data_IF_453321155384
#
_entry.id   IF_453321155384
#
_cell.length_a   1.000
_cell.length_b   1.000
_cell.length_c   1.000
_cell.angle_alpha   90.00
_cell.angle_beta   90.00
_cell.angle_gamma   90.00
#
_symmetry.space_group_name_H-M   'P 1'
#
loop_
_entity.id
_entity.type
_entity.pdbx_description
1 polymer ?
#
# COMPACT_ATOMS: atom_id res chain seq x y z
N UNK A 1 -53.49 -35.79 -24.97
CA UNK A 1 -51.94 -35.27 -25.46
C UNK A 1 -51.85 -33.71 -25.21
N UNK A 2 -52.96 -33.14 -24.25
CA UNK A 2 -53.44 -32.11 -23.47
C UNK A 2 -52.11 -31.51 -22.11
N UNK A 3 -52.27 -32.50 -21.67
CA UNK A 3 -51.01 -32.85 -19.99
C UNK A 3 -50.04 -32.59 -20.19
N UNK A 4 -49.70 -33.57 -21.26
CA UNK A 4 -48.34 -33.89 -21.56
C UNK A 4 -47.51 -32.89 -22.16
N UNK A 5 -47.96 -32.21 -23.29
CA UNK A 5 -47.58 -31.00 -23.96
C UNK A 5 -47.66 -29.78 -22.72
N UNK A 6 -48.52 -29.67 -21.77
CA UNK A 6 -48.47 -28.45 -20.83
C UNK A 6 -47.44 -28.49 -19.86
N UNK A 7 -47.17 -30.13 -19.34
CA UNK A 7 -46.16 -30.35 -18.31
C UNK A 7 -44.73 -30.07 -18.72
N UNK A 8 -44.31 -30.66 -20.33
CA UNK A 8 -43.10 -30.23 -21.52
C UNK A 8 -43.25 -28.43 -21.09
N UNK A 9 -44.16 -27.94 -21.43
CA UNK A 9 -43.65 -26.21 -21.76
C UNK A 9 -43.25 -25.63 -20.19
N UNK A 10 -44.13 -26.27 -19.10
CA UNK A 10 -43.81 -25.66 -17.35
C UNK A 10 -42.16 -26.17 -17.45
N UNK A 11 -41.87 -27.23 -17.80
CA UNK A 11 -40.34 -28.36 -17.61
C UNK A 11 -39.31 -26.99 -18.56
N UNK A 12 -39.90 -26.82 -19.48
CA UNK A 12 -38.64 -26.11 -20.53
C UNK A 12 -38.58 -24.10 -19.75
N UNK A 13 -39.54 -23.50 -19.83
CA UNK A 13 -39.79 -23.02 -18.86
C UNK A 13 -39.11 -22.34 -17.44
N UNK A 14 -39.39 -23.36 -17.01
CA UNK A 14 -38.63 -23.64 -15.12
C UNK A 14 -36.86 -24.16 -15.84
N UNK A 15 -36.29 -24.56 -16.84
CA UNK A 15 -35.47 -24.85 -17.06
C UNK A 15 -34.89 -23.40 -17.50
N UNK A 16 -35.49 -22.78 -18.68
CA UNK A 16 -35.17 -21.62 -18.70
C UNK A 16 -34.86 -20.77 -17.78
N UNK A 17 -35.83 -20.26 -16.94
CA UNK A 17 -35.63 -18.87 -15.96
C UNK A 17 -34.09 -19.76 -14.72
N UNK A 18 -34.46 -21.48 -14.44
CA UNK A 18 -33.38 -21.78 -13.57
C UNK A 18 -31.87 -21.34 -14.56
N UNK A 19 -31.94 -21.81 -15.74
CA UNK A 19 -30.33 -21.26 -16.13
C UNK A 19 -30.39 -19.58 -16.28
N UNK A 20 -31.05 -18.82 -16.22
CA UNK A 20 -30.67 -17.38 -16.57
C UNK A 20 -30.74 -16.46 -14.68
N UNK A 21 -31.17 -17.77 -13.86
CA UNK A 21 -30.96 -17.43 -12.59
C UNK A 21 -29.26 -17.25 -12.09
N UNK A 22 -29.10 -18.77 -12.36
CA UNK A 22 -27.38 -19.26 -12.74
C UNK A 22 -26.55 -18.05 -12.78
N UNK A 23 -26.96 -17.64 -14.24
CA UNK A 23 -25.97 -17.00 -14.90
C UNK A 23 -25.79 -15.13 -14.24
N UNK A 24 -26.85 -14.88 -13.48
CA UNK A 24 -27.36 -13.96 -12.75
C UNK A 24 -26.46 -13.84 -11.31
N UNK A 25 -26.89 -15.24 -10.60
CA UNK A 25 -26.06 -15.58 -9.57
C UNK A 25 -24.26 -15.46 -9.58
N UNK A 26 -23.78 -16.36 -10.65
CA UNK A 26 -22.60 -16.37 -11.00
C UNK A 26 -22.10 -14.80 -11.54
N UNK A 27 -22.63 -14.06 -12.45
CA UNK A 27 -22.47 -12.89 -12.24
C UNK A 27 -21.90 -12.08 -11.09
N UNK A 28 -23.17 -11.87 -10.14
CA UNK A 28 -23.06 -11.22 -9.04
C UNK A 28 -21.91 -11.71 -8.17
N UNK A 29 -21.88 -13.46 -7.98
CA UNK A 29 -20.75 -13.96 -7.27
C UNK A 29 -18.92 -13.08 -7.73
N UNK A 30 -18.69 -13.62 -9.01
CA UNK A 30 -18.05 -12.82 -9.94
C UNK A 30 -17.35 -11.26 -9.29
N UNK A 31 -19.04 -10.42 -9.43
CA UNK A 31 -18.63 -8.96 -9.01
C UNK A 31 -18.38 -9.13 -7.68
N UNK A 32 -19.24 -9.94 -6.62
CA UNK A 32 -18.64 -9.60 -5.15
C UNK A 32 -17.07 -9.88 -4.92
N UNK A 33 -16.70 -11.17 -5.59
CA UNK A 33 -15.33 -11.42 -5.46
C UNK A 33 -14.30 -10.49 -5.79
N UNK A 34 -14.44 -9.56 -7.19
CA UNK A 34 -13.60 -8.62 -7.33
C UNK A 34 -13.36 -7.39 -6.39
N UNK A 35 -14.85 -7.60 -5.48
CA UNK A 35 -15.00 -5.91 -4.97
C UNK A 35 -13.99 -6.85 -3.26
N UNK A 36 -14.40 -7.85 -3.21
CA UNK A 36 -13.61 -8.00 -1.85
C UNK A 36 -11.88 -8.59 -1.92
N UNK A 37 -11.64 -9.20 -3.77
CA UNK A 37 -10.10 -8.89 -3.52
C UNK A 37 -9.86 -7.42 -4.16
N UNK A 38 -10.30 -6.34 -4.36
CA UNK A 38 -9.94 -4.77 -4.46
C UNK A 38 -9.84 -4.48 -2.97
N UNK A 39 -10.79 -4.77 -2.37
CA UNK A 39 -10.83 -4.41 -0.44
C UNK A 39 -9.92 -4.58 0.08
N UNK A 40 -9.09 -6.25 0.08
CA UNK A 40 -8.16 -6.86 0.75
C UNK A 40 -6.91 -6.48 0.06
N UNK A 41 -6.57 -5.62 -1.16
CA UNK A 41 -5.57 -4.77 -1.47
C UNK A 41 -5.53 -3.41 -1.01
N UNK A 42 -6.63 -2.65 -0.60
CA UNK A 42 -6.77 -1.65 0.02
C UNK A 42 -6.17 -1.77 1.41
N UNK A 43 -6.51 -3.18 2.44
CA UNK A 43 -6.49 -3.26 3.38
C UNK A 43 -5.18 -3.24 3.58
N UNK A 44 -4.08 -4.03 2.53
CA UNK A 44 -2.82 -4.39 3.23
C UNK A 44 -2.06 -3.72 2.93
N UNK A 45 -1.99 -2.64 1.55
CA UNK A 45 -1.96 -1.00 1.07
C UNK A 45 -1.57 -0.78 2.82
N UNK A 46 -3.05 -0.71 3.06
CA UNK A 46 -3.31 0.59 4.79
C UNK A 46 -2.47 -0.18 5.68
N UNK A 47 -1.94 -1.25 5.90
CA UNK A 47 -1.68 -1.82 6.86
C UNK A 47 -0.25 -1.68 7.09
N UNK A 48 0.92 -1.65 5.74
CA UNK A 48 2.15 -1.21 5.41
C UNK A 48 2.29 0.01 5.41
N UNK A 49 1.71 0.92 5.09
CA UNK A 49 1.50 2.18 5.14
C UNK A 49 1.35 2.93 6.81
N UNK A 50 0.96 1.82 7.69
CA UNK A 50 0.22 2.58 8.87
C UNK A 50 1.77 2.00 9.47
N UNK A 51 2.43 0.79 9.65
CA UNK A 51 3.63 0.24 9.94
C UNK A 51 4.70 1.20 9.55
N UNK A 52 4.85 1.84 8.76
CA UNK A 52 5.62 2.66 8.04
C UNK A 52 5.92 4.35 8.40
N UNK A 53 4.44 4.74 8.74
CA UNK A 53 3.86 5.87 9.67
C UNK A 53 4.78 5.51 10.76
N UNK A 54 4.25 4.62 11.87
CA UNK A 54 4.77 4.39 13.15
C UNK A 54 5.97 4.43 12.85
N UNK A 55 7.30 3.59 12.03
CA UNK A 55 8.48 3.74 12.10
C UNK A 55 9.10 4.98 12.00
N UNK A 56 8.60 5.39 11.48
CA UNK A 56 8.90 7.19 10.78
C UNK A 56 8.50 7.84 11.92
N UNK A 57 7.44 7.39 13.17
CA UNK A 57 7.21 8.52 14.42
C UNK A 57 8.23 7.91 15.12
N UNK A 58 8.60 6.52 15.28
CA UNK A 58 9.72 6.39 16.02
C UNK A 58 11.54 6.60 15.42
N UNK A 59 11.46 6.77 14.19
CA UNK A 59 12.52 7.79 14.08
C UNK A 59 13.13 9.39 13.91
N UNK A 60 11.68 9.80 14.39
CA UNK A 60 11.49 11.55 14.37
C UNK A 60 12.89 11.93 15.48
N UNK A 61 13.47 12.86 15.09
CA UNK A 61 14.85 13.23 15.26
C UNK A 61 15.82 12.63 15.90
N UNK A 62 15.99 11.85 15.43
CA UNK A 62 17.03 10.27 15.96
C UNK A 62 17.87 9.85 14.44
N UNK A 63 19.15 10.59 14.36
CA UNK A 63 20.05 10.12 13.08
C UNK A 63 19.96 8.44 12.68
N UNK A 64 19.20 8.10 12.11
CA UNK A 64 18.97 6.80 11.33
C UNK A 64 20.31 6.49 10.76
N UNK A 65 21.02 4.91 10.71
CA UNK A 65 22.07 4.27 10.02
C UNK A 65 21.46 2.45 9.62
N UNK A 66 22.30 2.19 8.80
CA UNK A 66 21.84 0.56 8.19
C UNK A 66 21.22 -0.05 9.05
N UNK A 67 20.86 0.00 10.23
CA UNK A 67 20.34 -1.15 11.13
C UNK A 67 19.08 -0.62 11.29
N UNK A 68 18.86 0.60 11.75
CA UNK A 68 17.51 1.53 11.56
C UNK A 68 16.62 1.45 10.70
N UNK A 69 17.33 1.14 9.12
CA UNK A 69 16.75 1.69 7.91
C UNK A 69 16.29 -0.17 7.39
N UNK A 70 16.96 -1.19 7.68
CA UNK A 70 16.45 -2.19 7.59
C UNK A 70 15.48 -2.56 7.73
N UNK A 71 14.21 -2.36 8.70
CA UNK A 71 12.82 -2.40 8.36
C UNK A 71 11.99 -1.72 7.76
N UNK A 72 12.73 -0.66 7.46
CA UNK A 72 12.13 0.04 6.34
C UNK A 72 12.27 -0.23 4.56
N UNK A 73 13.69 -1.00 4.33
CA UNK A 73 13.84 -1.51 3.20
C UNK A 73 13.03 -2.52 2.90
N UNK A 74 12.35 -3.81 4.08
CA UNK A 74 11.38 -4.50 3.88
C UNK A 74 10.50 -3.91 3.50
N UNK A 75 9.88 -2.81 4.15
CA UNK A 75 8.28 -2.10 3.53
C UNK A 75 8.45 -1.23 2.37
N UNK A 76 9.80 -0.88 1.91
CA UNK A 76 10.08 -0.69 0.65
C UNK A 76 9.22 -1.28 -0.45
N UNK A 77 9.84 -3.31 -0.05
CA UNK A 77 9.63 -3.99 -1.16
C UNK A 77 8.17 -4.17 -0.93
N UNK A 78 7.45 -4.70 0.08
CA UNK A 78 6.25 -4.65 0.01
C UNK A 78 5.24 -3.70 -0.47
N UNK A 79 5.60 -2.18 -0.39
CA UNK A 79 4.65 -1.35 -1.08
C UNK A 79 5.15 -1.26 -2.60
N UNK A 80 6.43 -1.53 -2.92
CA UNK A 80 6.52 -1.78 -4.20
C UNK A 80 5.91 -2.88 -5.35
N UNK A 81 5.94 -4.12 -4.40
CA UNK A 81 4.87 -5.15 -4.92
C UNK A 81 3.28 -4.94 -5.34
N UNK A 82 3.10 -4.57 -3.78
CA UNK A 82 1.49 -3.67 -3.63
C UNK A 82 0.85 -2.88 -5.06
N UNK A 83 2.18 -1.68 -5.03
CA UNK A 83 1.79 -0.80 -5.88
C UNK A 83 1.62 -1.46 -7.59
N UNK A 84 2.32 -2.28 -7.86
CA UNK A 84 2.44 -3.52 -9.27
C UNK A 84 0.99 -4.05 -9.27
N UNK A 85 0.06 -4.50 -8.49
CA UNK A 85 -0.55 -5.20 -8.03
C UNK A 85 -1.64 -4.28 -7.92
N UNK A 86 -2.09 -3.29 -6.90
CA UNK A 86 -3.28 -2.41 -7.31
C UNK A 86 -3.32 -1.22 -8.13
N UNK A 87 -3.85 -1.54 -9.15
CA UNK A 87 -4.04 0.15 -10.14
C UNK A 87 -4.94 1.12 -9.30
N UNK A 88 -5.55 1.25 -8.37
CA UNK A 88 -6.72 2.10 -7.76
C UNK A 88 -5.81 3.18 -7.50
N UNK A 89 -4.45 2.87 -6.34
CA UNK A 89 -3.34 2.95 -5.81
C UNK A 89 -2.26 3.68 -5.75
N UNK A 90 -1.95 2.56 -7.25
CA UNK A 90 -0.64 2.49 -7.74
C UNK A 90 0.09 3.86 -7.66
N UNK A 91 -0.59 4.86 -8.21
CA UNK A 91 0.34 6.04 -8.33
C UNK A 91 1.12 6.94 -6.83
N UNK A 92 0.15 6.63 -5.67
CA UNK A 92 0.24 7.31 -4.74
C UNK A 92 1.16 6.00 -3.82
N UNK A 93 1.22 5.22 -3.99
CA UNK A 93 2.22 4.15 -3.47
C UNK A 93 3.45 4.43 -4.30
N UNK A 94 3.69 4.38 -5.99
CA UNK A 94 4.82 4.99 -6.19
C UNK A 94 5.35 6.05 -5.80
N UNK A 95 5.08 6.62 -5.59
CA UNK A 95 5.28 8.26 -4.55
C UNK A 95 5.35 8.11 -3.44
N UNK A 96 4.90 7.22 -2.49
CA UNK A 96 5.82 6.69 -1.35
C UNK A 96 7.22 6.16 -1.58
N UNK A 97 6.89 5.02 -2.61
CA UNK A 97 7.89 3.98 -2.42
C UNK A 97 9.42 5.25 -2.75
N UNK A 98 8.91 5.72 -3.94
CA UNK A 98 10.36 7.09 -4.12
C UNK A 98 10.66 8.11 -3.33
N UNK A 99 9.93 8.63 -2.15
CA UNK A 99 10.21 9.09 -1.14
C UNK A 99 10.94 8.12 -0.14
N UNK A 100 10.69 6.84 0.09
CA UNK A 100 10.97 6.17 0.97
C UNK A 100 12.67 5.51 0.46
N UNK A 101 13.20 6.19 -1.22
CA UNK A 101 14.17 5.53 -1.57
C UNK A 101 15.13 6.74 -1.29
N UNK A 102 14.54 7.91 -1.63
CA UNK A 102 15.49 8.82 -1.31
C UNK A 102 15.78 8.84 0.44
N UNK A 103 14.68 8.87 1.29
CA UNK A 103 14.99 8.83 2.77
C UNK A 103 15.68 7.76 2.86
N UNK A 104 16.21 6.45 2.80
CA UNK A 104 16.89 5.30 2.71
C UNK A 104 18.39 5.77 1.96
N UNK A 105 18.33 6.80 1.28
CA UNK A 105 19.72 7.20 0.40
C UNK A 105 20.65 8.30 1.54
N UNK A 106 19.47 9.29 2.99
CA UNK A 106 20.29 9.62 3.77
C UNK A 106 20.99 9.09 4.77
N UNK A 107 21.16 7.45 4.55
CA UNK A 107 21.42 6.73 5.42
C UNK A 107 23.19 7.04 6.00
N UNK A 108 23.27 7.63 7.97
CA UNK A 108 24.37 7.76 7.97
C UNK A 108 25.08 6.85 8.77
N UNK A 109 25.86 6.53 7.94
CA UNK A 109 26.99 6.43 8.61
C UNK A 109 27.61 6.18 9.76
N UNK A 110 27.79 5.80 10.97
CA UNK A 110 28.56 6.02 12.27
C UNK A 110 29.92 6.18 11.55
N UNK A 111 30.19 7.01 12.15
CA UNK A 111 31.72 7.30 12.14
C UNK A 111 32.43 6.18 12.94
N UNK A 112 33.08 5.54 12.65
CA UNK A 112 33.91 4.82 13.75
C UNK A 112 35.39 5.28 13.83
N UNK A 113 35.28 5.87 15.04
CA UNK A 113 36.44 6.50 15.66
C UNK A 113 35.68 7.98 16.24
N UNK A 114 35.89 7.79 17.82
CA UNK A 114 36.31 9.13 18.25
C UNK A 114 37.62 9.71 18.78
N UNK A 115 37.42 9.89 17.04
CA UNK A 115 39.11 11.05 17.12
C UNK A 115 38.08 12.65 17.44
N UNK A 116 38.55 13.64 17.90
CA UNK A 116 37.95 14.67 18.12
C UNK A 116 37.52 15.07 16.89
N UNK A 117 36.31 15.20 16.43
CA UNK A 117 35.89 15.91 15.02
C UNK A 117 36.42 16.85 14.88
N UNK A 118 36.29 17.56 13.76
CA UNK A 118 36.47 19.00 13.32
C UNK A 118 35.88 20.07 13.44
N UNK A 119 36.00 20.93 13.60
CA UNK A 119 34.53 21.84 13.72
C UNK A 119 33.68 21.71 12.56
N UNK A 120 34.35 21.77 11.07
CA UNK A 120 34.31 21.03 9.48
C UNK A 120 33.55 19.53 9.82
N UNK A 121 34.14 18.64 9.97
CA UNK A 121 33.14 17.62 10.28
C UNK A 121 31.71 17.56 11.15
N UNK A 122 31.42 18.30 12.07
CA UNK A 122 30.62 18.29 13.36
C UNK A 122 29.57 18.71 11.94
N UNK A 123 30.08 20.19 11.06
CA UNK A 123 28.56 20.97 10.00
C UNK A 123 28.19 19.83 9.10
N UNK A 124 29.47 19.19 8.89
CA UNK A 124 29.01 18.04 7.86
C UNK A 124 28.03 17.11 8.20
N UNK A 125 28.45 16.70 9.28
CA UNK A 125 27.49 15.73 10.39
C UNK A 125 26.13 16.39 10.51
N UNK A 126 25.92 17.52 10.83
CA UNK A 126 24.63 18.33 10.46
C UNK A 126 24.06 18.28 9.97
N UNK A 127 24.71 18.85 8.67
CA UNK A 127 24.06 18.82 7.03
C UNK A 127 23.33 17.62 6.44
N UNK A 128 23.95 16.12 6.98
CA UNK A 128 23.54 15.29 6.53
C UNK A 128 22.16 14.66 7.40
N UNK A 129 22.55 15.05 8.64
CA UNK A 129 21.22 14.78 9.60
C UNK A 129 20.01 16.07 9.19
N UNK A 130 20.06 17.29 8.93
CA UNK A 130 19.47 17.54 8.07
C UNK A 130 18.50 17.22 7.17
N UNK A 131 19.80 16.93 6.55
CA UNK A 131 18.92 16.14 5.15
C UNK A 131 17.81 15.02 5.26
N UNK A 132 18.75 14.35 6.22
CA UNK A 132 17.71 12.93 6.20
C UNK A 132 16.27 13.32 7.40
N UNK A 133 16.45 14.85 8.16
CA UNK A 133 15.19 14.66 8.62
C UNK A 133 14.28 15.31 7.58
N UNK A 134 15.20 16.27 6.63
CA UNK A 134 13.83 16.80 5.68
C UNK A 134 13.09 15.53 4.38
N UNK A 135 13.98 14.76 4.50
CA UNK A 135 13.52 13.56 3.83
C UNK A 135 12.33 12.71 4.57
N UNK A 136 12.68 12.60 5.75
CA UNK A 136 11.67 11.81 6.36
C UNK A 136 10.14 12.90 6.46
N UNK A 137 10.34 13.92 6.26
CA UNK A 137 9.04 14.88 6.63
C UNK A 137 8.54 14.68 4.95
N UNK A 138 9.10 14.67 4.36
CA UNK A 138 8.59 14.59 2.80
C UNK A 138 8.06 13.78 2.62
N UNK A 139 8.39 12.06 3.28
CA UNK A 139 8.08 10.83 2.85
C UNK A 139 6.51 10.57 3.88
N UNK A 140 6.42 11.54 5.09
CA UNK A 140 5.06 11.20 6.38
C UNK A 140 4.23 12.15 5.50
N UNK A 141 4.34 13.52 4.20
CA UNK A 141 3.55 14.28 3.81
C UNK A 141 3.09 13.09 2.51
N UNK A 142 3.93 12.24 2.08
CA UNK A 142 3.13 11.47 0.88
C UNK A 142 2.61 10.05 1.50
N UNK A 143 2.84 9.75 2.64
CA UNK A 143 2.31 8.51 3.50
C UNK A 143 0.86 9.01 3.60
N UNK A 144 0.65 10.27 4.57
CA UNK A 144 -0.67 11.06 4.69
C UNK A 144 -1.45 10.86 3.92
N UNK A 145 -0.89 11.18 2.63
CA UNK A 145 -2.08 11.55 1.21
C UNK A 145 -2.32 10.27 0.39
N UNK A 146 -1.14 8.75 0.64
CA UNK A 146 -1.91 7.93 1.08
C UNK A 146 -2.50 7.13 1.11
N UNK A 147 -2.62 7.32 2.71
CA UNK A 147 -3.66 7.09 3.65
C UNK A 147 -5.28 7.57 3.23
N UNK A 148 -4.52 9.15 3.27
CA UNK A 148 -6.22 9.85 3.12
C UNK A 148 -6.91 9.22 1.71
N UNK A 149 -6.46 9.22 0.73
CA UNK A 149 -6.63 8.10 -0.53
C UNK A 149 -7.22 7.24 -0.69
N UNK A 150 -6.67 5.94 0.31
CA UNK A 150 -7.06 4.89 0.47
C UNK A 150 -8.13 5.10 1.15
N UNK A 151 -8.57 5.60 2.19
CA UNK A 151 -10.52 6.45 2.74
C UNK A 151 -11.08 6.83 2.14
N UNK A 152 -10.39 7.40 0.88
CA UNK A 152 -11.70 7.86 0.25
C UNK A 152 -12.03 6.71 -0.95
N UNK A 153 -11.09 6.11 -1.35
CA UNK A 153 -11.08 4.91 -2.04
C UNK A 153 -12.64 3.77 -1.30
N UNK A 154 -12.29 3.45 0.02
CA UNK A 154 -12.67 2.84 0.47
C UNK A 154 -14.34 2.99 1.07
N UNK A 155 -14.85 4.79 1.16
CA UNK A 155 -16.14 5.24 1.07
C UNK A 155 -16.97 4.99 -0.54
N UNK A 156 -15.87 4.47 -1.91
CA UNK A 156 -16.58 5.05 -3.50
C UNK A 156 -16.75 3.29 -3.15
N UNK A 157 -16.10 2.44 -2.82
CA UNK A 157 -16.67 0.89 -2.72
C UNK A 157 -17.53 0.47 -1.83
#
# INVERSE_FOLDING_TARGET
MTVSALVGAAATLLAVLSLRHHKQVWAWMKRVRRTDEDTKDLDDAAAYLRELFEKQCEYAQKPCGAAEFAPLRRLLNLLSATAEETEMISHELHGVVERLERYLNTELHTAAGTAKASAASRTLQLEKAMKQEHARIELKTAISAAQQKIRTLRRAV
#
